data_IF_544974429961
#
_entry.id   IF_544974429961
#
_cell.length_a   1.000
_cell.length_b   1.000
_cell.length_c   1.000
_cell.angle_alpha   90.00
_cell.angle_beta   90.00
_cell.angle_gamma   90.00
#
_symmetry.space_group_name_H-M   'P 1'
#
loop_
_entity.id
_entity.type
_entity.pdbx_description
1 polymer ?
#
# COMPACT_ATOMS: atom_id res chain seq x y z
N UNK A 1 6.44 -15.04 7.79
CA UNK A 1 5.39 -13.68 7.65
C UNK A 1 4.21 -14.61 8.12
N UNK A 2 3.20 -13.72 8.51
CA UNK A 2 1.76 -14.19 8.96
C UNK A 2 1.36 -14.31 7.77
N UNK A 3 0.24 -15.40 7.49
CA UNK A 3 -0.63 -15.64 6.57
C UNK A 3 -2.10 -14.50 7.26
N UNK A 4 -2.44 -13.18 5.39
CA UNK A 4 -2.84 -12.20 5.66
C UNK A 4 -4.13 -12.90 4.52
N UNK A 5 -4.25 -13.84 3.88
CA UNK A 5 -5.41 -13.98 2.92
C UNK A 5 -6.96 -13.73 3.25
N UNK A 6 -7.03 -14.25 4.78
CA UNK A 6 -7.95 -14.31 5.10
C UNK A 6 -8.57 -12.90 5.62
N UNK A 7 -7.48 -12.18 5.77
CA UNK A 7 -7.92 -10.69 6.04
C UNK A 7 -7.94 -9.69 4.34
N UNK A 8 -7.12 -10.66 3.61
CA UNK A 8 -7.83 -9.76 2.17
C UNK A 8 -8.75 -10.25 1.15
N UNK A 9 -9.31 -11.45 1.60
CA UNK A 9 -10.34 -12.15 1.55
C UNK A 9 -11.40 -11.18 1.71
N UNK A 10 -11.70 -10.88 3.18
CA UNK A 10 -12.44 -10.44 3.85
C UNK A 10 -12.66 -8.67 3.27
N UNK A 11 -11.76 -8.26 2.89
CA UNK A 11 -11.88 -7.17 1.97
C UNK A 11 -11.83 -6.96 1.20
N UNK A 12 -12.55 -7.87 0.01
CA UNK A 12 -12.67 -8.38 -0.96
C UNK A 12 -11.93 -7.92 -2.18
N UNK A 13 -10.28 -8.08 -1.96
CA UNK A 13 -9.26 -7.64 -2.72
C UNK A 13 -9.32 -9.42 -3.57
N UNK A 14 -8.86 -8.92 -5.43
CA UNK A 14 -8.71 -10.07 -5.51
C UNK A 14 -7.06 -10.58 -5.53
N UNK A 15 -6.92 -11.63 -4.87
CA UNK A 15 -6.26 -12.18 -4.34
C UNK A 15 -5.31 -12.84 -5.25
N UNK A 16 -5.62 -13.35 -6.54
CA UNK A 16 -4.95 -14.08 -7.79
C UNK A 16 -3.88 -12.81 -8.36
N UNK A 17 -4.64 -11.30 -8.98
CA UNK A 17 -4.19 -10.75 -9.12
C UNK A 17 -3.17 -10.07 -7.92
N UNK A 18 -3.28 -9.87 -6.34
CA UNK A 18 -2.11 -9.45 -5.48
C UNK A 18 -0.96 -10.63 -5.23
N UNK A 19 -1.07 -11.90 -5.34
CA UNK A 19 -0.20 -12.83 -4.86
C UNK A 19 0.85 -12.59 -6.46
N UNK A 20 0.32 -12.50 -7.44
CA UNK A 20 1.22 -11.95 -8.28
C UNK A 20 2.16 -10.78 -8.23
N UNK A 21 1.76 -9.75 -7.88
CA UNK A 21 2.48 -8.54 -7.09
C UNK A 21 3.48 -9.14 -6.01
N UNK A 22 3.39 -9.87 -4.75
CA UNK A 22 3.76 -10.00 -3.61
C UNK A 22 4.85 -11.01 -3.89
N UNK A 23 4.48 -11.40 -5.22
CA UNK A 23 5.81 -12.77 -5.86
C UNK A 23 7.23 -12.32 -6.10
N UNK A 24 6.98 -10.85 -6.85
CA UNK A 24 7.84 -9.91 -7.68
C UNK A 24 8.51 -9.26 -6.72
N UNK A 25 7.96 -8.42 -5.85
CA UNK A 25 8.28 -7.24 -4.64
C UNK A 25 9.47 -7.89 -3.79
N UNK A 26 9.45 -9.46 -3.30
CA UNK A 26 10.83 -9.45 -2.05
C UNK A 26 12.37 -9.32 -3.14
N UNK A 27 12.01 -9.80 -4.70
CA UNK A 27 12.97 -9.96 -4.98
C UNK A 27 13.50 -8.23 -6.11
N UNK A 28 12.69 -7.28 -6.52
CA UNK A 28 12.60 -6.29 -6.97
C UNK A 28 13.64 -5.54 -5.35
N UNK A 29 12.76 -5.89 -4.28
CA UNK A 29 13.50 -4.96 -2.73
C UNK A 29 14.76 -5.28 -2.96
N UNK A 30 14.58 -6.36 -2.75
CA UNK A 30 16.57 -7.38 -2.76
C UNK A 30 17.26 -6.63 -3.14
N UNK A 31 17.11 -7.10 -4.93
CA UNK A 31 17.91 -6.46 -5.38
C UNK A 31 18.19 -5.01 -5.78
N UNK A 32 17.35 -4.13 -5.13
CA UNK A 32 17.60 -2.47 -4.79
C UNK A 32 17.99 -1.97 -3.88
N UNK A 33 17.72 -2.40 -2.79
CA UNK A 33 18.37 -2.22 -1.77
C UNK A 33 18.72 -3.03 -0.62
N UNK A 34 18.69 -4.58 -0.73
CA UNK A 34 19.03 -4.95 0.66
C UNK A 34 20.74 -5.16 -0.06
N UNK A 35 21.10 -5.03 -1.57
CA UNK A 35 22.37 -5.29 -2.01
C UNK A 35 23.34 -4.32 -1.70
N UNK A 36 22.79 -3.45 -1.35
CA UNK A 36 23.69 -2.16 -0.97
C UNK A 36 24.57 -2.14 -0.08
N UNK A 37 25.85 -1.79 -0.16
CA UNK A 37 26.69 -1.70 1.22
C UNK A 37 26.40 -0.26 2.42
N UNK A 38 27.01 -0.22 3.47
CA UNK A 38 26.88 0.59 3.97
C UNK A 38 25.55 1.26 4.62
N UNK A 39 24.52 0.88 4.51
CA UNK A 39 23.27 0.92 5.35
C UNK A 39 23.11 1.05 6.50
N UNK A 40 23.04 2.26 7.13
CA UNK A 40 22.26 2.42 8.19
C UNK A 40 21.68 1.31 8.99
N UNK A 41 21.89 0.80 10.12
CA UNK A 41 21.16 -0.03 11.08
C UNK A 41 19.87 -0.21 11.42
N UNK A 42 19.32 1.22 11.49
CA UNK A 42 17.89 1.65 11.66
C UNK A 42 17.62 1.51 10.29
N UNK A 43 17.68 1.18 9.22
CA UNK A 43 17.04 0.91 8.02
C UNK A 43 15.92 -0.97 8.29
N UNK A 44 16.34 -1.31 9.57
CA UNK A 44 15.92 -2.62 9.67
C UNK A 44 14.38 -2.55 9.91
N UNK A 45 14.10 -1.37 10.66
CA UNK A 45 12.35 -0.72 10.95
C UNK A 45 11.76 -1.01 9.29
N UNK A 46 12.49 -0.41 8.30
CA UNK A 46 11.73 0.01 7.15
C UNK A 46 12.04 -1.05 6.17
N UNK A 47 12.80 -2.13 6.30
CA UNK A 47 12.83 -3.47 5.80
C UNK A 47 11.96 -4.15 6.34
N UNK A 48 11.25 -4.64 7.41
CA UNK A 48 10.55 -4.60 8.04
C UNK A 48 8.88 -4.32 7.64
N UNK A 49 8.91 -3.20 7.68
CA UNK A 49 7.83 -2.50 7.09
C UNK A 49 7.55 -2.61 5.68
N UNK A 50 7.97 -2.83 4.56
CA UNK A 50 8.56 -3.53 3.77
C UNK A 50 7.85 -4.94 3.01
N UNK A 51 8.62 -5.77 3.78
CA UNK A 51 8.22 -7.00 4.01
C UNK A 51 6.92 -7.19 4.59
N UNK A 52 6.43 -6.30 5.24
CA UNK A 52 4.76 -6.61 5.81
C UNK A 52 3.74 -5.80 5.22
N UNK A 53 4.15 -4.79 3.78
CA UNK A 53 3.66 -3.46 3.48
C UNK A 53 2.12 -3.70 3.37
N UNK A 54 1.67 -5.31 3.08
CA UNK A 54 0.03 -5.56 3.11
C UNK A 54 -0.21 -6.17 4.13
N UNK A 55 1.20 -6.48 5.30
CA UNK A 55 0.29 -7.33 6.48
C UNK A 55 0.35 -6.41 7.51
N UNK A 56 1.17 -6.40 8.50
CA UNK A 56 0.68 -5.89 9.79
C UNK A 56 -0.23 -4.30 10.22
N UNK A 57 0.47 -3.28 8.88
CA UNK A 57 0.15 -1.95 9.05
C UNK A 57 -2.05 -2.23 8.35
N UNK A 58 -2.31 -2.83 7.21
CA UNK A 58 -3.43 -3.06 7.11
C UNK A 58 -4.65 -3.65 8.44
N UNK A 59 -4.02 -4.89 8.44
CA UNK A 59 -4.61 -5.17 9.98
C UNK A 59 -4.85 -4.22 11.22
N UNK A 60 -3.38 -3.89 11.58
CA UNK A 60 -3.64 -2.08 12.23
C UNK A 60 -5.22 -1.51 12.14
N UNK A 61 -4.95 -0.84 10.80
CA UNK A 61 -6.11 0.02 10.30
C UNK A 61 -7.54 -1.12 10.36
N UNK A 62 -7.64 -2.24 9.93
CA UNK A 62 -8.80 -3.19 10.04
C UNK A 62 -9.51 -3.24 11.67
N UNK A 63 -8.55 -3.47 12.56
CA UNK A 63 -9.21 -3.78 13.82
C UNK A 63 -9.48 -2.35 14.54
N UNK A 64 -8.57 -0.51 14.08
CA UNK A 64 -9.19 0.10 14.24
C UNK A 64 -10.15 0.50 13.91
N UNK A 65 -10.74 0.16 12.70
CA UNK A 65 -12.21 0.37 12.10
C UNK A 65 -12.91 -0.23 12.70
N UNK A 66 -12.72 -1.70 13.36
CA UNK A 66 -13.91 -2.64 14.33
C UNK A 66 -14.61 -1.80 15.65
N UNK A 67 -13.02 -0.61 16.07
CA UNK A 67 -13.31 -0.03 17.24
C UNK A 67 -14.00 0.96 16.78
N UNK A 68 -14.53 1.68 15.72
CA UNK A 68 -15.27 2.60 14.73
C UNK A 68 -14.20 3.76 14.84
N UNK A 69 -12.71 3.78 14.49
CA UNK A 69 -12.03 4.69 14.03
C UNK A 69 -12.13 4.92 12.79
N UNK A 70 -12.44 6.22 12.00
CA UNK A 70 -12.26 6.13 10.65
C UNK A 70 -10.91 6.33 9.91
N UNK A 71 -10.89 5.62 8.94
CA UNK A 71 -9.62 5.38 7.95
C UNK A 71 -10.15 6.44 6.43
N UNK A 72 -8.89 7.36 6.67
CA UNK A 72 -9.11 8.06 5.04
C UNK A 72 -8.12 7.47 4.53
N UNK A 73 -8.12 7.55 3.28
CA UNK A 73 -7.31 7.48 1.56
C UNK A 73 -7.11 8.53 1.37
N UNK A 74 -5.89 8.98 1.12
CA UNK A 74 -5.51 10.68 0.74
C UNK A 74 -4.99 10.72 -0.45
N UNK A 75 -4.69 11.80 -1.65
CA UNK A 75 -4.00 11.32 -3.03
C UNK A 75 -3.19 12.36 -3.21
N UNK A 76 -3.33 14.00 -1.98
CA UNK A 76 -2.83 15.26 -2.10
C UNK A 76 -2.54 15.85 -0.37
N UNK A 77 -1.00 16.52 -0.78
CA UNK A 77 -0.81 16.74 0.19
C UNK A 77 -1.50 18.11 1.10
N UNK A 78 -2.21 18.45 0.03
CA UNK A 78 -3.04 19.79 0.53
C UNK A 78 -4.19 19.39 1.25
N UNK A 79 -4.77 17.77 1.25
CA UNK A 79 -5.81 17.18 2.33
C UNK A 79 -5.07 17.50 3.87
N UNK A 80 -5.96 18.17 4.86
CA UNK A 80 -5.78 18.34 6.13
C UNK A 80 -5.87 17.22 7.15
N UNK A 81 -4.80 16.45 6.90
CA UNK A 81 -4.54 15.43 7.69
C UNK A 81 -4.69 16.17 9.19
N UNK A 82 -4.04 16.87 9.93
CA UNK A 82 -4.09 17.03 11.21
C UNK A 82 -5.66 17.40 11.19
N UNK A 83 -6.50 17.23 10.66
CA UNK A 83 -8.11 17.41 10.79
C UNK A 83 -8.29 16.39 11.51
N UNK A 84 -8.46 15.62 10.41
CA UNK A 84 -8.21 14.01 10.42
C UNK A 84 -7.54 13.47 12.01
N UNK A 85 -6.72 13.92 12.21
CA UNK A 85 -6.29 13.30 13.38
C UNK A 85 -6.73 13.80 14.56
N UNK A 86 -7.03 15.52 14.56
CA UNK A 86 -7.55 16.28 15.51
C UNK A 86 -8.95 15.46 15.86
N UNK A 87 -9.85 14.84 14.70
CA UNK A 87 -10.94 14.09 14.92
C UNK A 87 -10.74 12.28 15.55
N UNK A 88 -9.45 11.83 15.50
CA UNK A 88 -9.30 10.89 15.85
C UNK A 88 -9.06 9.72 14.76
N UNK A 89 -9.54 10.15 13.88
CA UNK A 89 -9.25 9.39 12.60
C UNK A 89 -7.35 8.85 12.12
N UNK A 90 -7.51 7.87 11.21
CA UNK A 90 -6.29 7.88 10.53
C UNK A 90 -6.14 7.81 8.93
N UNK A 91 -4.94 8.80 8.48
CA UNK A 91 -4.87 9.12 7.51
C UNK A 91 -3.90 8.09 6.87
N UNK A 92 -3.98 7.67 5.43
CA UNK A 92 -2.73 6.94 4.49
C UNK A 92 -3.02 7.66 2.81
N UNK A 93 -1.90 7.73 2.42
CA UNK A 93 -1.35 7.95 1.37
C UNK A 93 -1.32 6.85 0.85
N UNK A 94 -2.53 6.97 -0.49
CA UNK A 94 -2.42 5.68 -1.83
C UNK A 94 -2.10 5.76 -3.49
N UNK A 95 -1.23 7.04 -3.18
CA UNK A 95 -0.75 6.96 -4.43
C UNK A 95 -0.11 6.19 -5.24
N UNK A 96 -0.58 5.59 -6.59
CA UNK A 96 -0.24 4.40 -6.58
C UNK A 96 1.23 4.53 -7.63
N UNK A 97 2.41 3.80 -7.38
CA UNK A 97 3.28 3.60 -8.00
C UNK A 97 4.03 2.87 -8.45
N UNK A 98 3.06 1.75 -8.59
CA UNK A 98 3.58 0.45 -9.18
C UNK A 98 3.01 0.80 -10.40
N UNK A 99 3.82 0.01 -12.06
CA UNK A 99 3.25 -0.06 -12.98
C UNK A 99 2.55 -0.96 -13.45
N UNK A 100 2.29 -2.28 -12.86
CA UNK A 100 1.50 -3.28 -12.50
C UNK A 100 0.10 -3.09 -12.46
N UNK A 101 -0.25 -1.84 -11.62
CA UNK A 101 -1.60 -1.32 -11.98
C UNK A 101 -2.42 -0.89 -12.95
N UNK A 102 -1.13 0.12 -13.46
CA UNK A 102 -1.75 0.87 -14.96
C UNK A 102 -2.43 0.22 -16.19
N UNK A 103 -2.49 -0.69 -16.26
CA UNK A 103 -3.49 -1.74 -17.20
C UNK A 103 -4.81 -1.96 -16.68
N UNK A 104 -5.02 -2.34 -15.07
CA UNK A 104 -6.06 -1.92 -14.40
C UNK A 104 -7.00 -0.22 -14.88
N UNK A 105 -6.18 0.59 -14.61
CA UNK A 105 -7.08 1.97 -14.67
C UNK A 105 -7.16 2.51 -16.02
N UNK A 106 -6.31 1.56 -16.88
CA UNK A 106 -6.75 1.81 -17.97
C UNK A 106 -8.06 1.78 -18.98
N UNK A 107 -8.80 0.46 -18.29
CA UNK A 107 -9.53 0.00 -18.55
C UNK A 107 -11.05 1.01 -18.67
N UNK A 108 -10.64 1.98 -17.67
CA UNK A 108 -11.42 3.41 -17.60
C UNK A 108 -11.08 4.46 -17.27
N UNK A 109 -9.98 4.64 -17.71
CA UNK A 109 -9.71 5.85 -17.69
C UNK A 109 -8.56 6.14 -19.25
N UNK A 110 -8.69 7.47 -20.26
CA UNK A 110 -7.22 7.52 -21.21
C UNK A 110 -5.91 6.85 -20.70
N UNK A 111 -5.52 6.27 -21.90
CA UNK A 111 -4.11 6.03 -21.89
C UNK A 111 -3.22 6.76 -21.80
N UNK A 112 -2.85 8.03 -22.14
CA UNK A 112 -2.18 9.26 -22.29
C UNK A 112 -2.51 10.25 -20.48
N UNK A 113 -3.64 9.53 -19.58
CA UNK A 113 -3.68 9.79 -18.29
C UNK A 113 -2.36 9.61 -17.32
N UNK A 114 -1.92 10.82 -16.95
CA UNK A 114 -0.78 10.38 -15.84
C UNK A 114 -0.63 8.79 -14.68
N UNK A 115 0.31 8.37 -14.94
CA UNK A 115 0.22 6.85 -14.69
C UNK A 115 0.15 6.85 -12.88
N UNK A 116 0.42 7.91 -11.88
CA UNK A 116 -0.21 7.61 -10.80
C UNK A 116 -1.52 7.35 -10.46
N UNK A 117 -2.21 8.58 -11.70
CA UNK A 117 -3.51 8.20 -11.51
C UNK A 117 -4.09 6.77 -11.92
N UNK A 118 -3.84 6.55 -12.81
CA UNK A 118 -3.81 5.11 -13.85
C UNK A 118 -3.64 3.46 -12.51
N UNK A 119 -2.43 4.11 -11.96
CA UNK A 119 -2.63 2.66 -11.08
C UNK A 119 -3.04 3.04 -9.56
N UNK A 120 -3.10 3.95 -9.36
CA UNK A 120 -4.09 4.36 -7.95
C UNK A 120 -5.61 3.74 -8.30
N UNK A 121 -6.36 3.67 -9.09
CA UNK A 121 -7.56 3.56 -9.94
C UNK A 121 -7.61 2.06 -10.45
N UNK A 122 -6.34 1.67 -11.41
CA UNK A 122 -6.40 -0.23 -11.64
C UNK A 122 -5.92 -1.08 -10.05
N UNK A 123 -5.80 -0.14 -8.94
CA UNK A 123 -5.61 -0.93 -7.67
C UNK A 123 -7.13 -1.61 -7.01
#
# INVERSE_FOLDING_TARGET
MADYHQMWSKLGMDLETHDQLCEVLPQAFGDVYLSQENRPEGMDYFNFVVAEIHGVRPAELVEAQKQGTKIFGTFCIYVPDEVVFAAGGIATGLCGGSQFWVPGGEKVLPAATCPLIKASIGA
#
